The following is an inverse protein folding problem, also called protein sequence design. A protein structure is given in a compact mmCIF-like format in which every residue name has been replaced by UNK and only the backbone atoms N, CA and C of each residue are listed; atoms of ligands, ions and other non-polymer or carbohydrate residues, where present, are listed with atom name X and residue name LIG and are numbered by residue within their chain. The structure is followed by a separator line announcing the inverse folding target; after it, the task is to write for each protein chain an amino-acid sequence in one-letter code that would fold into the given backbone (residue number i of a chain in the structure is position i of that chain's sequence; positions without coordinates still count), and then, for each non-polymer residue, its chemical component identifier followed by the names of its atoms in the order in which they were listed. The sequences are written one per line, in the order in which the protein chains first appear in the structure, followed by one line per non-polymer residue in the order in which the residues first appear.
data_IF_626973798643
#
_entry.id   IF_626973798643
#
_cell.length_a   1.000
_cell.length_b   1.000
_cell.length_c   1.000
_cell.angle_alpha   90.00
_cell.angle_beta   90.00
_cell.angle_gamma   90.00
#
_symmetry.space_group_name_H-M   'P 1'
#
loop_
_entity.id
_entity.type
_entity.pdbx_description
1 polymer ?
#
# COMPACT_ATOMS: atom_id res chain seq x y z
N UNK A 1 19.35 12.85 -18.91
CA UNK A 1 18.51 11.47 -18.22
C UNK A 1 18.07 11.35 -16.76
N UNK A 2 19.14 11.50 -16.39
CA UNK A 2 19.02 10.87 -14.68
C UNK A 2 18.33 12.11 -14.10
N UNK A 3 18.11 13.61 -14.43
CA UNK A 3 17.57 14.84 -13.59
C UNK A 3 15.66 14.36 -14.19
N UNK A 4 15.38 13.88 -15.47
CA UNK A 4 13.91 13.02 -16.11
C UNK A 4 13.78 12.80 -14.80
N UNK A 5 14.32 11.08 -14.86
CA UNK A 5 13.78 10.43 -13.75
C UNK A 5 13.80 10.46 -12.35
N UNK A 6 14.76 11.94 -12.12
CA UNK A 6 14.13 12.40 -10.67
C UNK A 6 13.14 13.41 -10.40
N UNK A 7 13.06 14.51 -11.66
CA UNK A 7 11.63 15.21 -11.40
C UNK A 7 10.49 14.17 -11.71
N UNK A 8 10.78 12.93 -12.51
CA UNK A 8 9.47 12.07 -12.54
C UNK A 8 9.18 11.48 -11.52
N UNK A 9 10.02 10.87 -10.79
CA UNK A 9 9.85 10.23 -8.93
C UNK A 9 9.44 11.42 -7.75
N UNK A 10 9.54 12.68 -8.09
CA UNK A 10 9.54 14.21 -7.17
C UNK A 10 7.72 14.29 -7.56
N UNK A 11 7.31 14.27 -9.16
CA UNK A 11 6.13 14.38 -9.16
C UNK A 11 5.14 13.07 -8.67
N UNK A 12 5.66 11.85 -8.71
CA UNK A 12 4.28 10.81 -7.98
C UNK A 12 4.49 10.90 -6.86
N UNK A 13 5.61 11.23 -5.81
CA UNK A 13 5.74 11.57 -4.62
C UNK A 13 4.83 12.91 -4.09
N UNK A 14 4.65 13.72 -5.04
CA UNK A 14 3.39 14.69 -4.89
C UNK A 14 2.34 14.43 -4.87
N UNK A 15 2.08 13.71 -6.48
CA UNK A 15 0.66 13.35 -6.58
C UNK A 15 0.23 12.19 -5.21
N UNK A 16 1.16 11.41 -4.36
CA UNK A 16 0.45 10.53 -3.79
C UNK A 16 0.48 11.22 -2.52
N UNK A 17 1.15 12.15 -2.10
CA UNK A 17 0.99 13.24 -0.84
C UNK A 17 -0.67 13.96 -1.36
N UNK A 18 -1.11 14.33 -2.18
CA UNK A 18 -2.29 14.84 -2.68
C UNK A 18 -3.27 14.08 -2.55
N UNK A 19 -3.07 12.89 -2.55
CA UNK A 19 -4.25 11.73 -2.65
C UNK A 19 -4.37 11.48 -1.06
N UNK A 20 -3.50 11.71 -0.31
CA UNK A 20 -3.07 11.32 1.51
C UNK A 20 -4.10 12.52 1.72
N UNK A 21 -3.59 13.81 1.50
CA UNK A 21 -4.47 15.23 1.88
C UNK A 21 -6.46 14.81 1.22
N UNK A 22 -6.73 14.31 0.15
CA UNK A 22 -7.73 14.36 0.33
C UNK A 22 -8.66 12.91 0.68
N UNK A 23 -7.78 12.04 1.33
CA UNK A 23 -7.85 10.56 2.34
C UNK A 23 -8.46 11.25 3.45
N UNK A 24 -7.97 12.51 3.97
CA UNK A 24 -8.10 12.84 5.32
C UNK A 24 -8.78 13.81 5.19
N UNK A 25 -9.64 14.66 4.25
CA UNK A 25 -11.05 15.23 4.10
C UNK A 25 -11.86 14.51 3.86
N UNK A 26 -11.58 12.82 3.78
CA UNK A 26 -12.61 11.56 3.49
C UNK A 26 -13.40 11.78 2.13
N UNK A 27 -12.66 12.72 1.73
CA UNK A 27 -12.59 12.55 -0.11
C UNK A 27 -11.84 11.37 -1.11
N UNK A 28 -12.60 10.32 -0.91
CA UNK A 28 -11.92 9.15 -1.17
C UNK A 28 -11.87 9.11 -2.97
N UNK A 29 -12.83 9.88 -3.47
CA UNK A 29 -12.61 9.42 -5.11
C UNK A 29 -11.95 10.20 -5.60
N UNK A 30 -11.44 11.23 -5.26
CA UNK A 30 -10.30 12.26 -5.25
C UNK A 30 -8.85 11.71 -5.07
N UNK A 31 -8.75 10.57 -3.88
CA UNK A 31 -8.03 10.38 -2.94
C UNK A 31 -7.52 9.06 -4.25
N UNK A 32 -8.23 8.37 -4.81
CA UNK A 32 -7.84 7.51 -5.51
C UNK A 32 -7.53 7.56 -7.02
N UNK A 33 -7.97 9.05 -7.58
CA UNK A 33 -7.44 9.73 -8.93
C UNK A 33 -6.10 9.83 -8.35
N UNK A 34 -5.40 10.38 -7.43
CA UNK A 34 -4.63 11.08 -7.35
C UNK A 34 -3.40 9.96 -6.87
N UNK A 35 -3.91 8.63 -6.15
CA UNK A 35 -3.18 7.93 -6.11
C UNK A 35 -2.75 6.68 -7.19
N UNK A 36 -4.07 6.62 -8.04
CA UNK A 36 -3.77 6.08 -9.36
C UNK A 36 -2.51 6.77 -10.27
N UNK A 37 -2.96 8.25 -10.31
CA UNK A 37 -1.83 8.75 -11.42
C UNK A 37 -0.71 8.70 -10.37
N UNK A 38 -0.23 8.57 -9.53
CA UNK A 38 1.19 8.45 -8.71
C UNK A 38 1.38 6.61 -9.11
N UNK A 39 0.41 5.88 -8.70
CA UNK A 39 1.10 4.28 -9.21
C UNK A 39 1.55 4.45 -10.95
N UNK A 40 0.79 5.01 -12.09
CA UNK A 40 1.36 4.55 -12.96
C UNK A 40 2.15 5.27 -13.49
N UNK A 41 2.74 6.41 -12.63
CA UNK A 41 4.17 6.72 -12.95
C UNK A 41 5.02 6.16 -11.99
N UNK A 42 4.76 5.14 -11.49
CA UNK A 42 5.73 4.86 -10.35
C UNK A 42 6.54 3.30 -11.07
N UNK A 43 4.96 2.74 -11.85
CA UNK A 43 4.87 1.89 -12.97
C UNK A 43 5.79 2.24 -13.88
N UNK A 44 5.58 3.13 -14.86
CA UNK A 44 6.68 3.62 -15.55
C UNK A 44 8.45 3.39 -15.42
N UNK A 45 8.72 3.93 -14.44
CA UNK A 45 9.76 4.27 -13.70
C UNK A 45 10.34 2.72 -12.99
N UNK A 46 9.51 1.72 -13.26
CA UNK A 46 9.95 0.39 -12.13
C UNK A 46 10.34 0.56 -11.13
N UNK A 47 9.83 1.32 -9.68
CA UNK A 47 10.25 1.52 -8.65
C UNK A 47 9.35 -0.07 -7.63
N UNK A 48 9.67 -0.85 -7.61
CA UNK A 48 8.60 -2.20 -6.74
C UNK A 48 8.18 -1.31 -5.42
N UNK A 49 9.48 -0.55 -5.10
CA UNK A 49 9.00 -0.35 -3.25
C UNK A 49 7.74 0.56 -3.60
N UNK A 50 8.36 1.77 -4.62
CA UNK A 50 7.42 3.04 -4.71
C UNK A 50 5.94 2.59 -4.87
N UNK A 51 5.83 1.31 -6.02
CA UNK A 51 4.49 0.94 -6.45
C UNK A 51 3.72 0.27 -5.52
N UNK A 52 4.47 -0.39 -4.41
CA UNK A 52 3.57 -1.02 -3.54
C UNK A 52 3.10 -0.25 -2.20
N UNK A 53 3.82 1.09 -2.09
CA UNK A 53 3.34 1.90 -1.68
C UNK A 53 2.26 2.66 -2.32
N UNK A 54 2.25 2.75 -3.32
CA UNK A 54 0.71 3.70 -3.78
C UNK A 54 -0.28 2.57 -3.82
N UNK A 55 -0.53 1.19 -3.98
CA UNK A 55 -0.95 0.23 -4.06
C UNK A 55 -1.70 -0.10 -2.85
N UNK A 56 -0.84 -0.13 -1.44
CA UNK A 56 -1.02 0.03 0.07
C UNK A 56 -2.25 1.25 0.29
N UNK A 57 -1.79 2.57 -0.47
CA UNK A 57 -2.34 3.84 -0.24
C UNK A 57 -3.93 3.66 -0.82
N UNK A 58 -4.11 3.31 -2.15
CA UNK A 58 -5.21 2.55 -2.57
C UNK A 58 -5.97 1.94 -2.04
N UNK A 59 -5.31 0.91 -1.51
CA UNK A 59 -6.13 -0.45 -0.70
C UNK A 59 -6.77 0.25 0.47
N UNK A 60 -5.94 1.04 1.41
CA UNK A 60 -6.51 2.12 2.68
C UNK A 60 -7.94 3.02 2.26
N UNK A 61 -7.75 3.48 0.71
CA UNK A 61 -9.17 4.55 0.84
C UNK A 61 -9.98 3.42 0.30
N UNK A 62 -10.26 2.27 -0.19
CA UNK A 62 -11.02 1.22 -0.60
C UNK A 62 -11.47 0.50 0.67
N UNK A 63 -10.64 0.28 1.57
CA UNK A 63 -11.09 -0.73 3.14
C UNK A 63 -11.59 0.84 3.58
N UNK A 64 -11.30 2.61 3.74
CA UNK A 64 -12.47 3.54 4.69
C UNK A 64 -13.64 3.54 3.55
N UNK A 65 -13.81 2.95 2.46
CA UNK A 65 -14.78 3.13 1.56
C UNK A 65 -15.64 1.64 1.77
N UNK A 66 -15.02 0.87 3.19
CA UNK A 66 -15.98 -0.57 3.08
C UNK A 66 -15.64 -1.85 2.00
N UNK A 67 -15.26 -1.23 1.15
CA UNK A 67 -14.84 -1.88 0.06
C UNK A 67 -14.11 -3.25 -0.27
N UNK A 68 -13.97 -3.79 0.86
CA UNK A 68 -12.68 -4.80 1.33
C UNK A 68 -12.18 -5.93 0.34
N UNK A 69 -13.01 -6.33 -0.80
CA UNK A 69 -12.68 -7.34 -1.28
C UNK A 69 -11.93 -6.31 -2.36
N UNK A 70 -11.81 -5.55 -3.13
CA UNK A 70 -10.97 -4.11 -3.67
C UNK A 70 -9.91 -3.86 -2.69
N UNK A 71 -10.28 -3.50 -1.82
CA UNK A 71 -8.94 -3.14 -0.65
C UNK A 71 -8.09 -4.32 -0.54
N UNK A 72 -8.41 -5.67 -0.52
CA UNK A 72 -7.83 -6.43 -0.32
C UNK A 72 -6.94 -7.28 -1.88
N UNK A 73 -7.57 -6.66 -2.84
CA UNK A 73 -6.85 -7.17 -4.48
C UNK A 73 -5.22 -5.99 -4.20
N UNK A 74 -5.71 -4.74 -4.11
CA UNK A 74 -4.59 -4.14 -3.88
C UNK A 74 -3.06 -4.37 -3.29
N UNK A 75 -3.91 -4.24 -1.56
CA UNK A 75 -3.08 -4.90 -0.75
C UNK A 75 -2.38 -6.50 -0.82
N UNK A 76 -3.20 -7.37 -1.51
CA UNK A 76 -2.05 -8.46 -1.96
C UNK A 76 -0.75 -8.10 -3.10
N UNK A 77 -1.66 -7.59 -3.88
CA UNK A 77 -0.91 -7.01 -5.04
C UNK A 77 0.76 -6.26 -4.40
N UNK A 78 0.32 -5.38 -3.05
CA UNK A 78 1.42 -4.67 -2.61
C UNK A 78 2.45 -5.89 -2.19
N UNK A 79 1.12 -6.62 -1.41
CA UNK A 79 2.25 -7.55 -0.39
C UNK A 79 3.44 -8.23 -1.24
N UNK A 80 2.83 -8.66 -2.98
CA UNK A 80 3.89 -9.76 -3.66
C UNK A 80 5.02 -8.94 -3.77
N UNK A 81 4.65 -7.95 -4.24
CA UNK A 81 5.91 -6.86 -4.04
C UNK A 81 6.78 -6.43 -3.54
N UNK A 82 6.38 -6.06 -2.12
CA UNK A 82 7.62 -5.90 -0.46
C UNK A 82 8.00 -7.30 -0.66
N UNK A 83 7.55 -8.39 -0.72
CA UNK A 83 8.24 -9.33 -0.48
C UNK A 83 9.56 -9.88 -1.70
N UNK A 84 9.14 -9.15 -2.75
CA UNK A 84 10.25 -9.24 -3.82
C UNK A 84 11.35 -8.26 -3.55
N UNK A 85 10.82 -7.23 -2.84
CA UNK A 85 12.00 -5.89 -2.85
C UNK A 85 12.78 -6.06 -1.12
N UNK A 86 12.44 -7.19 -0.68
CA UNK A 86 12.84 -6.98 0.62
C UNK A 86 12.54 -6.49 2.01
N UNK A 87 11.76 -5.77 1.84
CA UNK A 87 11.44 -4.57 2.88
C UNK A 87 10.32 -4.62 3.19
N UNK A 88 11.26 -5.39 4.70
CA UNK A 88 10.25 -5.73 5.78
C UNK A 88 9.53 -4.88 6.44
N UNK A 89 10.09 -3.73 6.46
CA UNK A 89 9.39 -2.63 6.95
C UNK A 89 7.74 -2.18 6.73
N UNK A 90 7.69 -2.23 5.18
CA UNK A 90 6.86 -2.47 4.54
C UNK A 90 6.01 -3.90 4.50
N UNK A 91 6.29 -4.61 4.63
CA UNK A 91 5.75 -6.04 4.26
C UNK A 91 4.85 -5.99 5.70
N UNK A 92 5.51 -5.92 6.87
CA UNK A 92 4.99 -5.90 8.39
C UNK A 92 3.75 -5.09 8.29
N UNK A 93 3.66 -3.87 7.85
CA UNK A 93 2.65 -3.25 7.63
C UNK A 93 1.55 -3.05 7.06
N UNK A 94 2.21 -3.71 5.33
CA UNK A 94 1.04 -4.68 4.43
C UNK A 94 0.02 -5.92 5.06
N UNK A 95 0.96 -6.66 5.71
CA UNK A 95 0.18 -8.13 6.23
C UNK A 95 -0.54 -7.65 7.62
N UNK A 96 -0.39 -6.22 8.21
CA UNK A 96 -1.39 -5.85 9.38
C UNK A 96 -2.63 -5.50 8.37
N UNK A 97 -2.42 -4.41 7.47
CA UNK A 97 -3.50 -3.90 6.73
C UNK A 97 -4.25 -5.16 6.22
N UNK A 98 -3.57 -6.25 5.40
CA UNK A 98 -4.63 -7.50 4.71
C UNK A 98 -5.07 -7.88 6.32
N UNK A 99 -4.81 -8.47 7.16
CA UNK A 99 -5.19 -9.38 7.98
C UNK A 99 -6.44 -8.05 8.87
N UNK A 100 -6.25 -6.90 8.85
CA UNK A 100 -7.40 -6.31 9.30
C UNK A 100 -9.24 -6.42 8.11
N UNK A 101 -8.34 -6.35 6.61
CA UNK A 101 -9.44 -6.54 5.75
C UNK A 101 -10.35 -7.97 6.10
N UNK A 102 -9.37 -9.12 6.19
CA UNK A 102 -9.67 -10.51 6.49
C UNK A 102 -10.59 -10.12 7.57
N UNK A 103 -10.70 -9.38 9.02
CA UNK A 103 -11.18 -9.24 9.75
C UNK A 103 -12.89 -8.59 9.34
N UNK A 104 -12.35 -7.48 8.48
CA UNK A 104 -13.70 -6.40 8.01
C UNK A 104 -14.47 -8.10 7.55
N UNK A 105 -13.96 -8.79 6.15
CA UNK A 105 -14.58 -9.80 5.54
C UNK A 105 -15.28 -10.70 6.70
N UNK A 106 -14.94 -11.04 8.09
CA UNK A 106 -15.03 -12.05 8.55
C UNK A 106 -14.38 -13.58 8.64
N UNK A 107 -13.23 -13.16 7.69
CA UNK A 107 -12.62 -14.52 7.55
C UNK A 107 -11.38 -14.21 8.18
N UNK A 108 -11.64 -15.51 9.44
CA UNK A 108 -10.89 -14.86 10.72
C UNK A 108 -9.37 -16.17 10.72
N UNK A 109 -9.64 -16.98 10.07
CA UNK A 109 -8.72 -18.13 9.59
C UNK A 109 -7.38 -17.14 8.95
N UNK A 110 -7.94 -16.55 7.58
CA UNK A 110 -7.02 -15.79 7.46
C UNK A 110 -6.53 -14.19 8.06
N UNK A 111 -7.27 -13.48 8.73
CA UNK A 111 -7.08 -12.38 9.64
C UNK A 111 -5.86 -13.09 10.68
N UNK A 112 -6.20 -14.41 10.85
CA UNK A 112 -5.08 -14.74 11.68
C UNK A 112 -3.40 -15.17 11.12
N UNK A 113 -3.52 -15.76 10.19
CA UNK A 113 -2.37 -15.44 9.73
C UNK A 113 -1.73 -14.66 9.34
N UNK A 114 -2.27 -13.63 8.64
CA UNK A 114 -1.71 -12.33 7.98
C UNK A 114 -1.26 -11.55 9.38
N UNK A 115 -2.00 -11.41 10.50
CA UNK A 115 -1.64 -11.38 11.66
C UNK A 115 -0.29 -11.42 12.58
N UNK A 116 -0.47 -13.11 12.32
CA UNK A 116 0.84 -13.53 13.10
C UNK A 116 1.98 -13.35 11.89
N UNK A 117 1.96 -12.96 11.10
CA UNK A 117 2.98 -12.72 9.63
C UNK A 117 3.55 -11.55 10.57
N UNK A 118 2.40 -10.41 10.55
CA UNK A 118 2.79 -8.99 10.72
C UNK A 118 3.48 -9.10 12.35
N UNK A 119 3.36 -10.06 13.14
CA UNK A 119 3.75 -9.95 14.47
C UNK A 119 5.61 -10.22 14.41
N UNK A 120 5.27 -11.27 13.40
CA UNK A 120 6.83 -11.78 13.64
C UNK A 120 7.75 -11.18 12.66
N UNK A 121 7.31 -10.05 11.69
CA UNK A 121 7.76 -9.52 10.96
C UNK A 121 8.00 -8.32 11.85
N UNK A 122 7.49 -7.65 12.71
CA UNK A 122 7.73 -6.37 13.56
C UNK A 122 8.69 -7.15 14.51
N UNK A 123 8.60 -8.69 15.17
CA UNK A 123 9.68 -9.03 16.10
C UNK A 123 11.53 -8.82 15.55
N UNK A 124 11.39 -9.15 14.28
CA UNK A 124 12.54 -9.13 13.20
C UNK A 124 13.16 -7.78 12.93
N UNK A 125 12.46 -6.95 13.33
CA UNK A 125 12.31 -5.50 12.46
C UNK A 125 13.11 -5.07 14.10
N UNK A 126 12.81 -5.32 14.93
CA UNK A 126 13.04 -4.99 16.81
C UNK A 126 14.09 -5.73 17.00
N UNK A 127 14.89 -6.46 16.35
CA UNK A 127 15.90 -7.10 16.73
C UNK A 127 17.14 -6.80 16.02
N UNK A 128 16.91 -6.04 15.00
CA UNK A 128 18.14 -5.12 14.23
C UNK A 128 18.26 -3.85 14.65
#
# INVERSE_FOLDING_TARGET
MFEKLGDELNAAKSLNNIGISYFRLKNYDKSLQYHDLALQKRRQMGSGNEIANSLSNIGQVYEAKQQYEKALEYYLESWDLNQKSENIWNAANNANNIGKVYLGLNNFPQAEKYLEIASQLADEIAAK
#
